data_IF_025827866955
#
_entry.id   IF_025827866955
#
_cell.length_a   1.000
_cell.length_b   1.000
_cell.length_c   1.000
_cell.angle_alpha   90.00
_cell.angle_beta   90.00
_cell.angle_gamma   90.00
#
_symmetry.space_group_name_H-M   'P 1'
#
loop_
_entity.id
_entity.type
_entity.pdbx_description
1 polymer ?
#
# COMPACT_ATOMS: atom_id res chain seq x y z
N UNK A 1 27.07 2.41 17.09
CA UNK A 1 25.65 3.74 16.67
C UNK A 1 24.88 2.53 15.75
N UNK A 2 23.14 2.76 16.70
CA UNK A 2 22.68 1.54 15.78
C UNK A 2 22.41 2.26 14.31
N UNK A 3 21.61 1.17 13.65
CA UNK A 3 21.39 1.39 11.71
C UNK A 3 19.60 1.80 11.76
N UNK A 4 18.94 2.43 11.68
CA UNK A 4 17.71 2.62 11.20
C UNK A 4 17.63 2.54 10.36
N UNK A 5 16.39 1.53 10.12
CA UNK A 5 16.24 0.69 8.68
C UNK A 5 14.56 1.15 8.95
N UNK A 6 13.72 1.26 7.71
CA UNK A 6 12.39 1.72 7.45
C UNK A 6 11.64 0.70 6.73
N UNK A 7 10.57 -0.47 7.10
CA UNK A 7 10.24 -1.33 6.48
C UNK A 7 8.93 -0.56 6.27
N UNK A 8 8.94 -0.84 4.54
CA UNK A 8 7.39 -0.40 4.43
C UNK A 8 7.02 -1.50 3.32
N UNK A 9 5.72 -2.22 3.89
CA UNK A 9 4.89 -3.30 3.41
C UNK A 9 3.39 -2.60 2.90
N UNK A 10 3.31 -2.98 1.84
CA UNK A 10 1.99 -2.55 0.96
C UNK A 10 1.46 -4.11 0.84
N UNK A 11 0.37 -4.38 0.92
CA UNK A 11 -0.29 -5.70 0.93
C UNK A 11 -1.33 -5.45 -0.10
N UNK A 12 -1.98 -6.24 0.31
CA UNK A 12 -3.40 -6.37 -0.95
C UNK A 12 -4.33 -5.47 -0.41
N UNK A 13 -4.08 -5.40 1.37
CA UNK A 13 -5.64 -4.17 2.15
C UNK A 13 -4.95 -3.16 2.90
N UNK A 14 -3.90 -3.49 2.82
CA UNK A 14 -3.04 -2.88 3.98
C UNK A 14 -1.57 -2.14 3.85
N UNK A 15 -1.54 -0.91 4.27
CA UNK A 15 -0.20 -0.31 4.04
C UNK A 15 0.19 -0.11 5.28
N UNK A 16 1.76 -0.55 5.95
CA UNK A 16 2.21 -0.57 6.96
C UNK A 16 3.71 -0.19 6.49
N UNK A 17 4.08 0.59 7.59
CA UNK A 17 5.76 1.50 7.85
C UNK A 17 5.88 1.21 9.31
N UNK A 18 7.14 0.63 9.40
CA UNK A 18 8.04 0.58 10.59
C UNK A 18 9.60 1.10 10.50
N UNK A 19 10.04 1.60 11.66
CA UNK A 19 11.07 2.30 11.65
C UNK A 19 11.85 1.29 12.93
N UNK A 20 12.72 0.64 12.58
CA UNK A 20 13.79 -0.47 13.29
C UNK A 20 15.20 -0.09 13.76
N UNK A 21 15.48 -0.22 14.60
CA UNK A 21 17.19 0.15 15.34
C UNK A 21 17.85 -1.01 14.98
N UNK A 22 18.41 -1.50 14.60
CA UNK A 22 19.41 -2.57 14.38
C UNK A 22 20.59 -2.64 15.08
N UNK A 23 21.23 -3.62 15.70
CA UNK A 23 22.57 -3.94 16.41
C UNK A 23 23.07 -4.96 15.98
N UNK A 24 24.69 -5.61 15.74
CA UNK A 24 24.49 -6.80 15.58
C UNK A 24 23.83 -7.67 16.79
N UNK A 25 23.52 -8.58 16.30
CA UNK A 25 22.69 -9.57 16.51
C UNK A 25 21.21 -9.62 17.73
N UNK A 26 20.77 -8.10 17.49
CA UNK A 26 19.65 -7.45 18.07
C UNK A 26 18.92 -6.60 17.07
N UNK A 27 17.48 -6.56 17.17
CA UNK A 27 16.63 -5.34 17.17
C UNK A 27 15.89 -4.46 18.00
N UNK A 28 15.74 -3.23 17.73
CA UNK A 28 14.40 -2.71 18.76
C UNK A 28 13.53 -2.26 17.38
N UNK A 29 12.41 -2.48 17.26
CA UNK A 29 10.99 -1.52 16.87
C UNK A 29 11.14 0.10 17.74
N UNK A 30 11.25 0.82 16.85
CA UNK A 30 10.97 2.27 17.40
C UNK A 30 9.66 3.04 17.12
N UNK A 31 9.33 2.28 15.89
CA UNK A 31 7.88 2.95 15.53
C UNK A 31 6.98 2.23 14.34
N UNK A 32 5.71 2.40 14.57
CA UNK A 32 5.15 1.33 13.62
C UNK A 32 3.76 2.64 13.54
N UNK A 33 3.03 2.49 11.79
CA UNK A 33 2.37 2.99 11.41
C UNK A 33 1.44 1.81 10.56
N UNK A 34 0.38 2.22 10.70
CA UNK A 34 -0.38 1.15 9.40
C UNK A 34 -1.71 2.20 9.06
N UNK A 35 -2.11 1.79 7.94
CA UNK A 35 -3.47 2.15 7.29
C UNK A 35 -4.23 0.96 6.78
N UNK A 36 -5.21 0.62 7.32
CA UNK A 36 -5.87 -0.68 7.65
C UNK A 36 -6.86 -0.56 6.10
N UNK A 37 -6.92 0.42 5.23
CA UNK A 37 -7.70 0.85 4.30
C UNK A 37 -7.26 0.98 2.81
N UNK A 38 -5.41 1.26 3.16
CA UNK A 38 -4.89 1.33 1.63
C UNK A 38 -4.29 0.07 1.84
N UNK A 39 -4.55 -0.53 0.03
CA UNK A 39 -3.64 -1.91 -0.19
C UNK A 39 -3.77 -2.06 -1.76
N UNK A 40 -3.14 -2.79 -2.60
CA UNK A 40 -3.54 -3.30 -3.91
C UNK A 40 -5.01 -2.88 -4.92
N UNK A 41 -5.34 -3.61 -3.79
CA UNK A 41 -7.08 -3.43 -4.04
C UNK A 41 -7.97 -2.10 -4.42
N UNK A 42 -7.24 -1.32 -3.93
CA UNK A 42 -7.75 0.12 -4.01
C UNK A 42 -7.22 0.85 -5.43
N UNK A 43 -5.97 0.06 -5.76
CA UNK A 43 -5.54 0.35 -7.25
C UNK A 43 -6.11 -0.51 -8.02
N UNK A 44 -6.32 -1.29 -7.78
CA UNK A 44 -7.29 -2.42 -8.81
C UNK A 44 -8.47 -1.41 -9.07
N UNK A 45 -9.42 -1.19 -8.45
CA UNK A 45 -10.27 -0.46 -8.53
C UNK A 45 -10.54 0.89 -9.37
N UNK A 46 -9.60 1.44 -8.89
CA UNK A 46 -9.68 3.19 -9.45
C UNK A 46 -9.15 2.83 -10.92
N UNK A 47 -8.03 1.59 -10.96
CA UNK A 47 -8.03 1.03 -12.96
C UNK A 47 -9.15 0.37 -13.22
N UNK A 48 -9.81 -0.18 -12.71
CA UNK A 48 -10.90 -1.19 -12.98
C UNK A 48 -12.36 0.29 -13.16
N UNK A 49 -12.53 1.25 -12.23
CA UNK A 49 -13.42 2.00 -12.53
C UNK A 49 -12.82 2.95 -13.46
N UNK A 50 -11.83 3.42 -14.00
CA UNK A 50 -11.19 4.15 -15.49
C UNK A 50 -11.27 3.10 -16.85
N UNK A 51 -11.30 2.01 -16.76
CA UNK A 51 -11.42 1.43 -17.98
C UNK A 51 -12.60 1.34 -17.72
N UNK A 52 -13.94 0.83 -17.36
CA UNK A 52 -15.54 1.36 -17.17
C UNK A 52 -16.06 2.63 -17.57
N UNK A 53 -14.85 3.80 -17.56
CA UNK A 53 -15.67 4.98 -18.25
C UNK A 53 -15.22 5.17 -19.41
N UNK A 54 -14.03 4.70 -19.81
CA UNK A 54 -13.03 4.38 -20.97
C UNK A 54 -14.06 3.72 -21.90
N UNK A 55 -14.55 2.72 -21.53
CA UNK A 55 -15.49 1.72 -22.22
C UNK A 55 -16.91 2.09 -22.53
N UNK A 56 -17.08 2.65 -21.54
CA UNK A 56 -18.74 3.40 -21.61
C UNK A 56 -18.51 4.35 -22.77
N UNK A 57 -17.38 5.30 -22.42
CA UNK A 57 -17.59 6.60 -23.55
C UNK A 57 -17.21 5.96 -24.90
N UNK A 58 -16.55 5.20 -25.01
CA UNK A 58 -15.95 4.18 -26.44
C UNK A 58 -17.42 3.41 -27.15
N UNK A 59 -17.89 2.54 -26.18
CA UNK A 59 -19.08 1.52 -27.06
C UNK A 59 -20.26 1.87 -26.81
N UNK A 60 -20.56 3.32 -26.29
CA UNK A 60 -22.21 3.78 -26.22
C UNK A 60 -22.97 2.74 -25.49
N UNK A 61 -22.25 1.75 -24.13
CA UNK A 61 -23.29 0.88 -23.92
C UNK A 61 -23.78 1.92 -22.35
N UNK A 62 -24.96 2.56 -22.54
CA UNK A 62 -25.98 2.63 -21.57
C UNK A 62 -26.44 1.84 -21.25
N UNK A 63 -26.60 1.18 -20.17
CA UNK A 63 -27.01 0.37 -19.75
C UNK A 63 -28.35 1.14 -18.61
#
# INVERSE_FOLDING_TARGET
KPRLVAFVDMGYTTLQASIVAFNKGKLKMVATACDPLLGGRDFDHLILDAMRDDYQKRYKLDS
#
